data_IF_565558674132
#
_entry.id   IF_565558674132
#
_cell.length_a   1.000
_cell.length_b   1.000
_cell.length_c   1.000
_cell.angle_alpha   90.00
_cell.angle_beta   90.00
_cell.angle_gamma   90.00
#
_symmetry.space_group_name_H-M   'P 1'
#
loop_
_entity.id
_entity.type
_entity.pdbx_description
1 polymer ?
#
# COMPACT_ATOMS: atom_id res chain seq x y z
N UNK A 1 42.06 -45.93 34.29
CA UNK A 1 41.38 -46.22 33.47
C UNK A 1 40.05 -45.76 33.71
N UNK A 2 39.89 -44.07 34.03
CA UNK A 2 39.00 -43.34 33.78
C UNK A 2 39.08 -42.35 33.17
N UNK A 3 40.04 -41.95 31.82
CA UNK A 3 39.58 -41.59 30.89
C UNK A 3 39.11 -41.09 29.59
N UNK A 4 38.84 -42.70 29.18
CA UNK A 4 38.40 -43.03 28.11
C UNK A 4 37.15 -43.21 28.25
N UNK A 5 36.20 -43.19 28.70
CA UNK A 5 34.76 -43.54 28.91
C UNK A 5 33.94 -41.92 28.56
N UNK A 6 34.48 -40.66 29.44
CA UNK A 6 34.40 -39.28 28.99
C UNK A 6 34.35 -38.70 27.65
N UNK A 7 35.43 -39.05 27.00
CA UNK A 7 35.85 -38.84 25.66
C UNK A 7 34.79 -39.19 24.77
N UNK A 8 33.89 -40.59 25.15
CA UNK A 8 33.07 -41.50 24.43
C UNK A 8 31.24 -40.84 24.51
N UNK A 9 31.64 -40.07 25.00
CA UNK A 9 30.32 -39.32 25.73
C UNK A 9 30.03 -37.87 25.16
N UNK A 10 31.13 -37.31 25.18
CA UNK A 10 31.25 -36.07 24.16
C UNK A 10 30.69 -35.60 22.74
N UNK A 11 31.39 -36.90 22.02
CA UNK A 11 30.85 -37.37 20.42
C UNK A 11 29.63 -37.36 20.07
N UNK A 12 28.59 -37.83 20.48
CA UNK A 12 27.12 -37.73 20.11
C UNK A 12 26.66 -36.07 20.63
N UNK A 13 26.77 -35.69 21.89
CA UNK A 13 26.22 -34.68 22.49
C UNK A 13 26.64 -33.60 21.34
N UNK A 14 27.72 -33.25 21.01
CA UNK A 14 28.24 -32.70 20.09
C UNK A 14 27.66 -32.30 18.90
N UNK A 15 27.44 -33.86 18.15
CA UNK A 15 26.75 -33.51 16.99
C UNK A 15 25.13 -34.00 16.77
N UNK A 16 24.99 -33.86 17.99
CA UNK A 16 23.35 -33.48 17.75
C UNK A 16 23.28 -32.06 18.15
N UNK A 17 23.79 -31.13 19.02
CA UNK A 17 23.65 -29.85 19.02
C UNK A 17 24.43 -29.26 17.76
N UNK A 18 25.39 -29.69 16.89
CA UNK A 18 25.44 -29.50 15.48
C UNK A 18 24.17 -29.18 14.37
N UNK A 19 23.76 -30.97 14.50
CA UNK A 19 22.21 -30.92 13.78
C UNK A 19 21.46 -29.87 14.25
N UNK A 20 21.15 -29.72 15.86
CA UNK A 20 20.25 -28.56 15.71
C UNK A 20 20.37 -27.36 14.85
N UNK A 21 21.69 -27.33 15.92
CA UNK A 21 21.77 -25.59 14.67
C UNK A 21 21.34 -25.78 13.46
N UNK A 22 21.97 -26.69 12.38
CA UNK A 22 21.95 -26.67 11.47
C UNK A 22 20.34 -26.96 11.02
N UNK A 23 19.61 -27.05 11.53
CA UNK A 23 18.24 -27.72 11.15
C UNK A 23 16.94 -26.36 11.34
N UNK A 24 18.02 -25.73 12.62
CA UNK A 24 17.24 -24.37 12.91
C UNK A 24 17.21 -23.39 12.29
N UNK A 25 19.03 -23.07 11.78
CA UNK A 25 19.49 -22.53 10.89
C UNK A 25 19.16 -22.24 9.56
N UNK A 26 18.87 -23.73 8.76
CA UNK A 26 17.75 -23.86 7.46
C UNK A 26 16.15 -23.62 7.88
N UNK A 27 15.54 -23.62 8.70
CA UNK A 27 14.47 -23.61 8.91
C UNK A 27 14.27 -21.68 8.98
N UNK A 28 15.24 -20.93 9.86
CA UNK A 28 15.16 -19.19 9.77
C UNK A 28 15.13 -18.72 8.31
N UNK A 29 16.23 -19.66 8.13
CA UNK A 29 16.54 -18.81 5.93
C UNK A 29 14.86 -19.19 5.48
N UNK A 30 15.01 -20.74 5.54
CA UNK A 30 13.49 -20.89 4.80
C UNK A 30 12.55 -19.60 5.19
N UNK A 31 12.23 -19.25 6.02
CA UNK A 31 11.16 -18.39 6.53
C UNK A 31 11.18 -16.99 5.78
N UNK A 32 12.70 -16.48 5.98
CA UNK A 32 13.21 -15.18 5.68
C UNK A 32 13.16 -15.27 3.84
N UNK A 33 13.31 -16.16 3.26
CA UNK A 33 12.93 -16.31 1.29
C UNK A 33 11.33 -15.98 1.40
N UNK A 34 10.72 -16.62 2.10
CA UNK A 34 9.20 -16.95 1.46
C UNK A 34 8.96 -15.64 2.31
N UNK A 35 8.94 -14.86 3.08
CA UNK A 35 8.63 -13.49 3.53
C UNK A 35 9.31 -12.32 2.44
N UNK A 36 10.74 -12.93 2.31
CA UNK A 36 11.13 -11.78 0.66
C UNK A 36 9.75 -11.89 -0.16
N UNK A 37 9.82 -13.14 -0.50
CA UNK A 37 9.07 -13.51 -1.78
C UNK A 37 7.83 -13.36 -1.79
N UNK A 38 6.87 -13.34 -0.69
CA UNK A 38 5.39 -12.97 -1.01
C UNK A 38 5.75 -11.51 -0.63
N UNK A 39 6.12 -11.00 -0.07
CA UNK A 39 5.81 -9.59 0.63
C UNK A 39 6.17 -8.49 -1.13
N UNK A 40 7.78 -9.33 -1.93
CA UNK A 40 7.29 -8.62 -3.60
C UNK A 40 6.14 -8.77 -4.84
N UNK A 41 6.03 -10.21 -4.24
CA UNK A 41 4.65 -10.45 -5.14
C UNK A 41 3.50 -9.67 -5.07
N UNK A 42 3.00 -9.86 -3.67
CA UNK A 42 1.98 -8.59 -2.98
C UNK A 42 2.27 -7.42 -3.20
N UNK A 43 3.17 -7.06 -3.13
CA UNK A 43 3.62 -5.37 -4.27
C UNK A 43 3.51 -5.27 -5.54
N UNK A 44 4.14 -6.29 -6.17
CA UNK A 44 3.15 -6.06 -7.73
C UNK A 44 2.19 -6.19 -7.94
N UNK A 45 1.41 -7.00 -7.27
CA UNK A 45 -0.09 -7.45 -7.30
C UNK A 45 -0.54 -5.87 -7.23
N UNK A 46 -0.40 -4.98 -5.95
CA UNK A 46 -1.52 -4.29 -5.67
C UNK A 46 -0.71 -3.03 -6.74
N UNK A 47 0.47 -2.94 -7.04
CA UNK A 47 0.84 -1.45 -7.97
C UNK A 47 -0.16 -2.18 -9.01
N UNK A 48 0.18 -3.22 -9.67
CA UNK A 48 -0.60 -3.34 -10.90
C UNK A 48 -2.34 -3.03 -10.68
N UNK A 49 -2.86 -3.85 -9.79
CA UNK A 49 -4.21 -3.53 -9.32
C UNK A 49 -4.59 -1.68 -9.45
N UNK A 50 -3.38 -1.28 -8.82
CA UNK A 50 -3.95 0.23 -8.53
C UNK A 50 -4.13 0.64 -10.13
N UNK A 51 -2.34 0.89 -10.74
CA UNK A 51 -2.28 0.92 -11.72
C UNK A 51 -3.67 0.87 -12.93
N UNK A 52 -4.29 -0.17 -13.12
CA UNK A 52 -5.22 -0.95 -13.87
C UNK A 52 -6.73 0.18 -13.30
N UNK A 53 -6.77 0.28 -12.04
CA UNK A 53 -8.03 0.85 -11.53
C UNK A 53 -7.61 2.74 -11.94
N UNK A 54 -6.61 3.19 -11.30
CA UNK A 54 -6.41 4.73 -11.75
C UNK A 54 -6.18 5.03 -13.61
N UNK A 55 -6.17 4.04 -14.03
CA UNK A 55 -5.91 4.33 -15.72
C UNK A 55 -7.41 3.85 -16.40
N UNK A 56 -8.28 3.15 -15.52
CA UNK A 56 -9.60 2.83 -15.80
C UNK A 56 -10.61 3.90 -15.12
N UNK A 57 -10.22 4.84 -14.37
CA UNK A 57 -10.61 6.05 -13.74
C UNK A 57 -10.07 7.02 -14.27
N UNK A 58 -9.06 7.31 -14.85
CA UNK A 58 -8.69 8.29 -15.86
C UNK A 58 -9.29 8.34 -16.92
N UNK A 59 -9.92 7.54 -17.63
CA UNK A 59 -10.32 7.11 -18.95
C UNK A 59 -12.14 7.96 -18.88
N UNK A 60 -12.75 8.14 -17.69
CA UNK A 60 -14.49 8.90 -16.92
C UNK A 60 -13.95 9.97 -17.15
N UNK A 61 -12.42 11.01 -16.75
CA UNK A 61 -12.48 12.37 -16.56
C UNK A 61 -12.09 12.77 -17.92
N UNK A 62 -12.89 13.89 -18.33
CA UNK A 62 -12.65 15.20 -19.29
C UNK A 62 -11.51 15.71 -19.08
N UNK A 63 -10.15 15.16 -19.84
CA UNK A 63 -8.97 16.03 -19.53
C UNK A 63 -9.10 17.98 -19.81
N UNK A 64 -9.89 18.33 -20.87
CA UNK A 64 -10.22 19.32 -20.70
C UNK A 64 -11.61 20.39 -20.15
N UNK A 65 -11.68 19.51 -19.10
CA UNK A 65 -12.15 20.03 -18.04
C UNK A 65 -11.43 20.22 -16.88
N UNK A 66 -11.06 19.00 -16.69
CA UNK A 66 -9.56 19.52 -15.76
C UNK A 66 -9.10 21.12 -15.81
N UNK A 67 -8.89 21.35 -16.79
CA UNK A 67 -7.86 22.78 -17.35
C UNK A 67 -8.91 24.19 -16.72
N UNK A 68 -10.17 24.35 -16.53
CA UNK A 68 -10.79 24.63 -15.46
C UNK A 68 -10.64 24.94 -14.33
N UNK A 69 -10.52 24.24 -14.19
CA UNK A 69 -10.00 24.11 -12.21
C UNK A 69 -8.56 24.32 -11.81
N UNK A 70 -8.25 25.83 -11.55
CA UNK A 70 -6.66 26.47 -11.62
C UNK A 70 -6.92 27.32 -9.88
N UNK A 71 -7.90 27.46 -9.47
CA UNK A 71 -8.21 28.01 -8.27
C UNK A 71 -8.64 26.99 -7.17
N UNK A 72 -8.49 27.21 -5.52
CA UNK A 72 -8.88 26.44 -5.02
C UNK A 72 -9.99 26.93 -4.20
N UNK A 73 -10.75 28.10 -4.67
CA UNK A 73 -12.24 28.56 -4.90
C UNK A 73 -13.17 27.87 -5.61
N UNK A 74 -12.73 26.81 -6.19
CA UNK A 74 -13.69 26.05 -7.28
C UNK A 74 -13.98 24.85 -6.35
N UNK A 75 -13.58 24.22 -5.50
CA UNK A 75 -13.40 23.24 -4.76
C UNK A 75 -15.40 23.97 -4.22
N UNK A 76 -16.06 22.45 -4.54
CA UNK A 76 -17.01 22.37 -3.68
C UNK A 76 -18.37 22.37 -5.15
N UNK A 77 -18.15 23.20 -5.61
CA UNK A 77 -18.44 23.87 -7.29
C UNK A 77 -19.29 23.16 -7.77
N UNK A 78 -20.48 23.15 -8.49
CA UNK A 78 -21.14 21.87 -8.80
C UNK A 78 -20.07 21.18 -10.21
N UNK A 79 -19.92 22.34 -11.16
CA UNK A 79 -18.56 21.40 -11.82
C UNK A 79 -17.58 20.79 -11.58
N UNK A 80 -16.70 21.11 -9.99
CA UNK A 80 -16.07 20.41 -9.85
C UNK A 80 -16.42 19.15 -9.11
N UNK A 81 -17.72 18.88 -8.34
CA UNK A 81 -18.50 18.09 -8.06
C UNK A 81 -18.74 16.73 -9.03
N UNK A 82 -19.61 17.55 -10.30
CA UNK A 82 -19.11 16.69 -11.46
C UNK A 82 -18.11 16.01 -11.72
N UNK A 83 -17.34 16.48 -12.14
CA UNK A 83 -15.92 16.54 -13.03
C UNK A 83 -14.96 15.33 -11.60
N UNK A 84 -15.16 15.74 -10.21
CA UNK A 84 -14.84 14.97 -9.13
C UNK A 84 -15.48 13.22 -9.07
N UNK A 85 -16.87 13.14 -9.86
CA UNK A 85 -17.63 12.15 -9.39
C UNK A 85 -17.19 10.42 -9.86
N UNK A 86 -16.12 10.47 -10.48
CA UNK A 86 -15.80 9.04 -11.14
C UNK A 86 -14.75 8.65 -10.12
N UNK A 87 -13.96 9.53 -9.60
CA UNK A 87 -13.25 9.74 -8.30
C UNK A 87 -13.99 9.27 -7.16
N UNK A 88 -15.06 9.63 -6.91
CA UNK A 88 -15.95 9.41 -5.78
C UNK A 88 -16.79 7.91 -5.79
N UNK A 89 -16.79 8.05 -7.15
CA UNK A 89 -17.33 6.03 -6.91
C UNK A 89 -16.57 5.22 -7.10
N UNK A 90 -15.17 5.52 -7.52
CA UNK A 90 -14.07 4.64 -7.48
C UNK A 90 -13.75 4.58 -6.13
N UNK A 91 -13.69 5.46 -5.00
CA UNK A 91 -13.77 5.38 -3.66
C UNK A 91 -14.92 4.20 -2.99
N UNK A 92 -16.38 4.84 -3.66
CA UNK A 92 -17.36 4.18 -2.84
C UNK A 92 -17.28 2.71 -3.10
N UNK A 93 -17.07 1.95 -4.27
CA UNK A 93 -16.76 0.71 -4.62
C UNK A 93 -15.17 0.13 -4.29
N UNK A 94 -14.41 1.00 -3.81
CA UNK A 94 -13.19 0.20 -3.31
C UNK A 94 -12.75 0.49 -1.90
N UNK A 95 -13.36 0.39 -0.59
CA UNK A 95 -12.69 0.46 0.38
C UNK A 95 -11.66 0.33 0.81
N UNK A 96 -10.95 -0.18 0.17
CA UNK A 96 -9.57 -0.72 0.84
C UNK A 96 -8.82 0.75 0.17
N UNK A 97 -9.14 1.60 -0.81
CA UNK A 97 -8.58 3.05 -1.55
C UNK A 97 -9.33 4.24 -0.70
N UNK A 98 -8.01 4.90 0.25
CA UNK A 98 -8.37 5.52 1.21
C UNK A 98 -8.59 7.27 0.10
N UNK A 99 -8.00 7.32 -0.83
CA UNK A 99 -7.84 8.95 -1.29
C UNK A 99 -7.44 8.47 -3.06
N UNK A 100 -8.55 9.00 -3.57
CA UNK A 100 -8.00 9.30 -4.99
C UNK A 100 -8.03 10.84 -5.14
N UNK A 101 -6.57 11.04 -6.13
CA UNK A 101 -6.89 12.31 -6.85
C UNK A 101 -6.32 12.38 -8.41
N UNK A 102 -7.01 13.26 -8.44
CA UNK A 102 -6.04 14.00 -10.34
C UNK A 102 -4.61 15.27 -9.76
N UNK A 103 -3.81 14.51 -10.52
CA UNK A 103 -3.07 15.62 -10.26
C UNK A 103 -2.21 16.22 -12.13
N UNK A 104 -2.15 17.39 -12.24
CA UNK A 104 -1.17 17.82 -13.25
C UNK A 104 -0.09 18.35 -12.89
N UNK A 105 0.74 18.03 -13.99
CA UNK A 105 2.37 18.46 -13.70
C UNK A 105 2.86 19.74 -14.32
N UNK A 106 3.23 20.10 -13.79
CA UNK A 106 3.43 21.73 -14.45
C UNK A 106 4.58 22.24 -14.33
N UNK A 107 5.59 21.90 -15.69
CA UNK A 107 6.59 21.73 -15.22
C UNK A 107 7.59 20.74 -13.91
N UNK A 108 7.87 20.59 -13.05
CA UNK A 108 8.73 19.72 -12.35
C UNK A 108 7.56 19.56 -11.06
N UNK A 109 6.73 20.23 -11.07
CA UNK A 109 6.01 20.36 -9.81
C UNK A 109 4.05 19.64 -9.86
N UNK A 110 3.85 19.12 -8.96
CA UNK A 110 2.57 18.41 -9.19
C UNK A 110 1.51 19.50 -8.85
N UNK A 111 0.53 19.55 -9.22
CA UNK A 111 -0.64 20.25 -9.04
C UNK A 111 -1.89 19.34 -8.55
N UNK A 112 -2.48 19.19 -7.43
CA UNK A 112 -3.56 18.77 -7.44
C UNK A 112 -4.81 19.51 -7.90
N UNK A 113 -5.54 18.90 -8.97
CA UNK A 113 -6.97 19.81 -9.49
C UNK A 113 -7.77 19.15 -9.05
N UNK A 114 -8.14 17.84 -8.74
CA UNK A 114 -9.19 17.32 -8.11
C UNK A 114 -9.03 16.48 -6.95
N UNK A 115 -9.93 16.43 -6.08
CA UNK A 115 -10.12 15.30 -4.55
C UNK A 115 -10.85 14.44 -5.19
N UNK A 116 -11.18 13.20 -4.81
CA UNK A 116 -12.27 12.61 -5.06
C UNK A 116 -12.82 12.24 -3.71
N UNK A 117 -11.84 12.37 -2.54
CA UNK A 117 -12.06 12.49 -0.93
C UNK A 117 -13.64 13.32 -0.54
N UNK A 118 -14.48 13.11 0.14
CA UNK A 118 -15.86 13.96 0.69
C UNK A 118 -15.16 14.36 1.62
N UNK A 119 -15.38 15.77 1.78
CA UNK A 119 -15.05 16.83 2.81
C UNK A 119 -15.31 16.30 4.17
N UNK A 120 -14.66 16.51 4.98
CA UNK A 120 -15.24 15.71 6.55
C UNK A 120 -14.63 14.27 6.59
N UNK A 121 -14.39 13.24 5.57
CA UNK A 121 -13.90 12.24 6.05
C UNK A 121 -13.16 11.67 6.68
N UNK A 122 -11.99 12.69 6.24
CA UNK A 122 -10.62 12.70 7.49
C UNK A 122 -10.23 14.07 8.39
N UNK A 123 -9.64 13.60 9.01
CA UNK A 123 -9.04 14.72 9.61
C UNK A 123 -7.59 15.32 9.06
N UNK A 124 -7.13 16.05 9.56
CA UNK A 124 -5.69 16.80 8.72
C UNK A 124 -4.28 15.62 9.09
N UNK A 125 -4.62 15.03 10.11
CA UNK A 125 -4.01 13.93 10.61
C UNK A 125 -3.81 12.62 9.80
N UNK A 126 -5.37 12.45 8.30
CA UNK A 126 -5.41 11.65 7.65
C UNK A 126 -6.72 10.19 8.46
N UNK A 127 -6.84 10.66 9.64
CA UNK A 127 -8.09 9.56 10.19
C UNK A 127 -8.94 9.99 10.39
N UNK A 128 -10.08 8.73 9.87
CA UNK A 128 -11.32 8.80 9.58
C UNK A 128 -11.88 9.83 10.83
N UNK A 129 -12.58 10.80 10.06
CA UNK A 129 -13.72 11.62 11.13
C UNK A 129 -14.88 11.24 11.28
N UNK A 130 -15.00 10.45 12.43
CA UNK A 130 -16.30 9.84 12.99
C UNK A 130 -17.45 10.92 13.23
N UNK A 131 -17.60 11.86 12.67
CA UNK A 131 -18.72 12.66 12.68
C UNK A 131 -19.93 12.46 11.65
N UNK A 132 -21.02 11.72 12.40
CA UNK A 132 -21.94 11.39 11.04
C UNK A 132 -22.43 12.64 10.31
N UNK A 133 -22.70 12.34 9.18
CA UNK A 133 -23.17 13.01 8.47
C UNK A 133 -24.52 13.90 8.83
N UNK A 134 -24.74 15.08 9.25
CA UNK A 134 -25.72 15.88 9.44
C UNK A 134 -26.55 15.98 8.03
#
# INVERSE_FOLDING_TARGET
MTNSVLLRVRHPLLSAIAGGLIAWGTAIAGIAVVDVIVSRILLEDVRTYLARTAAGTAALIDGDELRKFNSADQDGSPEYNRAARPLRVLLDTNPDIRFAYVGVMQGDVMHFVLDGTRQGTFDDAGRPNHSPPM
#
